data_IF_467117938855
#
_entry.id   IF_467117938855
#
_cell.length_a   1.000
_cell.length_b   1.000
_cell.length_c   1.000
_cell.angle_alpha   90.00
_cell.angle_beta   90.00
_cell.angle_gamma   90.00
#
_symmetry.space_group_name_H-M   'P 1'
#
loop_
_entity.id
_entity.type
_entity.pdbx_description
1 polymer ?
#
# COMPACT_ATOMS: atom_id res chain seq x y z
N UNK A 1 -11.00 -2.36 6.32
CA UNK A 1 -11.76 -3.13 6.38
C UNK A 1 -11.72 -4.11 5.22
N UNK A 2 -11.68 -3.65 4.08
CA UNK A 2 -11.77 -4.81 2.63
C UNK A 2 -10.01 -5.65 3.14
N UNK A 3 -9.16 -4.94 2.99
CA UNK A 3 -7.79 -5.50 2.79
C UNK A 3 -7.40 -5.90 4.62
N UNK A 4 -7.91 -6.09 5.35
CA UNK A 4 -7.92 -6.51 6.96
C UNK A 4 -8.63 -7.64 6.75
N UNK A 5 -9.41 -7.86 5.97
CA UNK A 5 -10.81 -9.02 5.78
C UNK A 5 -10.16 -9.78 4.92
N UNK A 6 -8.80 -9.71 3.97
CA UNK A 6 -8.30 -10.03 2.69
C UNK A 6 -9.45 -10.07 1.56
N UNK A 7 -10.14 -9.26 1.93
CA UNK A 7 -10.87 -8.89 0.28
C UNK A 7 -10.32 -8.21 -0.75
N UNK A 8 -9.99 -8.77 -1.34
CA UNK A 8 -9.12 -7.99 -2.48
C UNK A 8 -9.92 -7.54 -3.67
N UNK A 9 -11.20 -8.21 -3.95
CA UNK A 9 -12.20 -7.79 -4.80
C UNK A 9 -12.44 -6.66 -4.61
N UNK A 10 -13.15 -6.20 -3.09
CA UNK A 10 -13.38 -4.66 -2.45
C UNK A 10 -12.04 -4.08 -2.68
N UNK A 11 -11.16 -4.47 -2.14
CA UNK A 11 -10.02 -3.49 -2.50
C UNK A 11 -9.72 -3.27 -4.07
N UNK A 12 -10.04 -3.94 -4.70
CA UNK A 12 -9.77 -3.47 -5.84
C UNK A 12 -10.74 -2.01 -6.22
N UNK A 13 -12.32 -2.32 -6.42
CA UNK A 13 -13.08 -1.64 -6.44
C UNK A 13 -13.20 0.02 -5.55
N UNK A 14 -12.40 -0.22 -4.75
CA UNK A 14 -11.99 1.26 -4.08
C UNK A 14 -10.83 1.82 -4.26
N UNK A 15 -10.02 1.12 -5.02
CA UNK A 15 -8.53 1.24 -5.04
C UNK A 15 -8.39 3.29 -5.81
N UNK A 16 -9.38 3.50 -6.70
CA UNK A 16 -9.45 4.44 -7.59
C UNK A 16 -10.31 5.25 -6.37
N UNK A 17 -11.05 5.45 -5.66
CA UNK A 17 -11.65 6.35 -4.99
C UNK A 17 -10.74 6.61 -3.64
N UNK A 18 -9.89 5.72 -3.18
CA UNK A 18 -8.84 5.77 -2.02
C UNK A 18 -7.99 6.79 -2.52
N UNK A 19 -7.38 6.63 -3.99
CA UNK A 19 -6.51 7.47 -4.93
C UNK A 19 -6.84 8.98 -4.68
N UNK A 20 -7.92 9.25 -4.89
CA UNK A 20 -8.89 10.74 -5.24
C UNK A 20 -9.08 11.35 -3.82
N UNK A 21 -9.12 10.28 -2.39
CA UNK A 21 -9.46 11.16 -1.23
C UNK A 21 -7.68 11.33 -0.58
N UNK A 22 -6.43 10.75 -1.50
CA UNK A 22 -5.31 10.77 -0.94
C UNK A 22 -5.04 12.05 -1.34
N UNK A 23 -5.26 12.37 -2.46
CA UNK A 23 -5.12 13.71 -3.63
C UNK A 23 -5.71 14.72 -2.41
N UNK A 24 -7.23 14.52 -2.09
CA UNK A 24 -8.26 15.53 -1.62
C UNK A 24 -7.26 16.06 -0.41
N UNK A 25 -6.87 14.96 0.29
CA UNK A 25 -5.71 15.03 1.46
C UNK A 25 -4.85 16.31 1.48
N UNK A 26 -3.86 16.08 0.53
CA UNK A 26 -2.66 16.46 -0.18
C UNK A 26 -1.68 15.86 0.95
N UNK A 27 -2.08 14.48 1.02
CA UNK A 27 -1.07 13.71 1.40
C UNK A 27 0.21 13.69 0.28
N UNK A 28 1.73 13.64 1.04
CA UNK A 28 2.90 13.84 0.41
C UNK A 28 2.63 12.74 -0.74
N UNK A 29 3.00 13.46 -1.50
CA UNK A 29 3.45 12.05 -2.95
C UNK A 29 4.98 11.18 -2.43
N UNK A 30 5.82 11.57 -1.48
CA UNK A 30 6.59 10.77 -1.35
C UNK A 30 6.52 9.81 -0.11
N UNK A 31 5.54 9.91 0.50
CA UNK A 31 5.30 9.04 1.74
C UNK A 31 4.75 7.61 1.29
N UNK A 32 3.88 8.43 0.36
CA UNK A 32 2.91 6.98 -0.47
C UNK A 32 3.46 5.90 -1.74
N UNK A 33 4.44 6.92 -1.97
CA UNK A 33 5.58 5.97 -3.08
C UNK A 33 6.30 5.12 -2.18
N UNK A 34 6.94 6.08 -1.18
CA UNK A 34 7.79 5.16 -0.33
C UNK A 34 7.20 4.27 0.23
N UNK A 35 6.28 3.88 0.50
CA UNK A 35 5.11 2.62 1.19
C UNK A 35 5.02 1.67 -0.23
N UNK A 36 4.26 2.28 -1.73
CA UNK A 36 4.42 1.96 -2.83
C UNK A 36 5.36 0.71 -2.84
N UNK A 37 6.71 1.41 -2.81
CA UNK A 37 8.49 0.58 -2.78
C UNK A 37 8.49 -0.22 -2.36
N UNK A 38 8.63 -0.07 -0.80
CA UNK A 38 8.67 -0.79 0.21
C UNK A 38 7.69 -1.96 -0.06
N UNK A 39 6.74 -1.83 -0.16
CA UNK A 39 5.44 -3.51 -0.92
C UNK A 39 6.26 -4.03 -2.07
N UNK A 40 6.79 -3.68 -2.65
CA UNK A 40 6.85 -3.51 -4.29
C UNK A 40 8.58 -5.21 -3.96
N UNK A 41 9.08 -4.84 -2.97
CA UNK A 41 10.03 -5.55 -2.37
C UNK A 41 9.48 -7.08 -2.18
N UNK A 42 10.87 -7.58 -2.66
CA UNK A 42 10.29 -9.09 -2.29
C UNK A 42 10.51 -9.20 -0.69
N UNK A 43 9.26 -10.37 -0.59
CA UNK A 43 9.78 -10.83 0.91
C UNK A 43 9.49 -12.56 1.56
N UNK A 44 10.33 -13.22 0.81
CA UNK A 44 9.93 -14.48 0.81
C UNK A 44 10.07 -15.47 2.22
N UNK A 45 11.15 -14.61 3.40
CA UNK A 45 10.98 -15.11 4.73
C UNK A 45 9.79 -14.56 5.45
N UNK A 46 10.60 -15.03 7.18
CA UNK A 46 9.76 -14.32 8.03
C UNK A 46 10.76 -12.85 8.30
N UNK A 47 11.97 -13.24 8.36
CA UNK A 47 12.75 -11.75 8.67
C UNK A 47 12.53 -11.12 7.78
N UNK A 48 12.30 -11.21 6.62
CA UNK A 48 12.11 -10.38 5.70
C UNK A 48 10.86 -9.68 5.88
N UNK A 49 9.86 -10.24 6.01
CA UNK A 49 8.33 -9.31 6.42
C UNK A 49 8.70 -8.51 8.04
N UNK A 50 9.21 -8.75 8.73
CA UNK A 50 9.87 -8.55 10.43
C UNK A 50 10.44 -7.12 9.91
N UNK A 51 11.45 -6.91 8.98
CA UNK A 51 12.39 -5.67 8.11
C UNK A 51 11.07 -5.14 7.99
N UNK A 52 10.30 -5.23 6.71
CA UNK A 52 9.35 -4.85 5.94
C UNK A 52 8.33 -3.95 6.85
N UNK A 53 7.85 -4.56 7.82
CA UNK A 53 6.84 -4.20 8.47
C UNK A 53 7.24 -3.25 9.37
N UNK A 54 8.62 -3.35 10.01
CA UNK A 54 9.48 -1.85 10.52
C UNK A 54 9.46 -0.76 9.48
N UNK A 55 10.10 -0.97 8.62
CA UNK A 55 10.22 -0.05 7.25
C UNK A 55 8.79 0.87 7.04
N UNK A 56 7.65 0.57 7.26
CA UNK A 56 6.18 0.53 7.18
C UNK A 56 5.86 1.20 7.64
N UNK A 57 6.03 0.61 9.28
CA UNK A 57 5.16 1.79 10.78
C UNK A 57 6.14 3.18 10.43
N UNK A 58 7.95 3.13 9.95
CA UNK A 58 8.34 4.41 10.07
C UNK A 58 8.02 5.49 9.12
N UNK A 59 7.13 5.09 8.01
CA UNK A 59 6.32 5.80 7.21
C UNK A 59 5.82 6.68 6.96
N UNK A 60 4.86 6.09 9.01
CA UNK A 60 4.08 7.08 9.34
C UNK A 60 3.26 7.73 8.76
N UNK A 61 2.38 6.82 7.64
CA UNK A 61 1.43 7.21 6.90
C UNK A 61 -0.06 6.63 7.48
N UNK A 62 -0.54 7.32 8.59
CA UNK A 62 -2.02 6.35 9.06
C UNK A 62 -3.18 7.16 8.30
N UNK A 63 -4.20 6.04 8.07
CA UNK A 63 -4.02 4.82 8.62
C UNK A 63 -3.50 3.62 7.75
N UNK A 64 -2.87 4.14 6.48
CA UNK A 64 -2.11 3.08 5.66
C UNK A 64 -1.07 2.31 5.88
N UNK A 65 -0.10 3.06 6.64
CA UNK A 65 1.31 2.08 6.91
C UNK A 65 0.50 1.12 8.24
N UNK A 66 -0.29 1.29 9.15
CA UNK A 66 -0.72 0.52 10.09
C UNK A 66 -1.23 -0.52 9.47
N UNK A 67 -2.22 -0.34 8.74
CA UNK A 67 -2.93 -1.56 7.97
C UNK A 67 -2.15 -2.32 6.92
N UNK A 68 -1.26 -1.81 6.26
CA UNK A 68 0.23 -2.40 5.50
C UNK A 68 0.89 -3.30 6.44
N UNK A 69 1.44 -3.24 7.55
CA UNK A 69 2.29 -3.51 8.83
C UNK A 69 1.45 -4.83 9.07
N UNK A 70 0.14 -4.63 8.97
CA UNK A 70 -0.41 -6.20 9.81
C UNK A 70 -1.05 -6.91 8.47
N UNK A 71 -0.94 -6.74 7.08
CA UNK A 71 -1.28 -7.25 6.14
C UNK A 71 0.26 -8.52 6.05
N UNK A 72 1.60 -8.08 5.84
CA UNK A 72 2.45 -8.21 5.52
C UNK A 72 3.07 -9.35 6.52
N UNK A 73 2.57 -9.41 7.46
CA UNK A 73 2.89 -10.54 8.62
C UNK A 73 2.31 -11.79 8.40
N UNK A 74 0.92 -11.51 8.02
CA UNK A 74 -0.50 -12.21 7.56
C UNK A 74 -0.53 -13.09 6.26
N UNK A 75 0.19 -12.45 5.38
CA UNK A 75 0.10 -12.88 3.69
C UNK A 75 0.79 -13.60 3.26
N UNK A 76 0.49 -15.00 2.55
CA UNK A 76 1.08 -15.50 2.22
C UNK A 76 1.23 -15.02 0.70
N UNK A 77 2.13 -15.91 -0.14
CA UNK A 77 3.17 -15.09 -1.50
C UNK A 77 1.95 -14.87 -2.43
N UNK A 78 1.03 -15.95 -2.70
CA UNK A 78 -0.30 -15.15 -3.87
C UNK A 78 -1.01 -13.94 -3.14
N UNK A 79 -1.07 -13.40 -2.16
CA UNK A 79 -1.91 -12.49 -1.59
C UNK A 79 -0.84 -11.39 -1.21
N UNK A 80 0.35 -11.39 -1.26
CA UNK A 80 1.44 -10.69 -1.18
C UNK A 80 1.37 -9.86 -2.59
N UNK A 81 1.61 -10.65 -3.33
CA UNK A 81 1.23 -10.61 -5.18
C UNK A 81 0.21 -9.60 -5.29
N UNK A 82 -1.47 -9.98 -5.03
CA UNK A 82 -2.06 -9.25 -5.26
C UNK A 82 -2.15 -7.47 -4.17
N UNK A 83 -1.23 -7.80 -2.96
CA UNK A 83 -1.05 -6.84 -2.72
C UNK A 83 -0.38 -5.46 -3.35
N UNK A 84 0.68 -6.05 -3.88
CA UNK A 84 1.32 -5.26 -4.81
C UNK A 84 0.39 -4.57 -6.14
N UNK A 85 -0.11 -5.62 -6.62
CA UNK A 85 -0.74 -4.91 -7.75
C UNK A 85 -1.58 -4.07 -7.38
N UNK A 86 -2.57 -4.09 -5.88
CA UNK A 86 -3.04 -2.98 -5.71
C UNK A 86 -2.62 -1.55 -5.32
N UNK A 87 -1.26 -1.95 -4.76
CA UNK A 87 -0.48 -0.58 -4.20
C UNK A 87 0.18 -0.38 -5.76
N UNK A 88 0.28 -0.71 -6.91
CA UNK A 88 0.76 -0.18 -8.18
C UNK A 88 -0.42 0.73 -8.14
N UNK A 89 -1.84 0.10 -8.47
CA UNK A 89 -2.79 0.42 -9.13
C UNK A 89 -3.05 1.67 -8.58
N UNK A 90 -3.12 2.18 -6.79
CA UNK A 90 -3.26 2.79 -6.31
C UNK A 90 -2.35 3.87 -6.38
N UNK A 91 -0.94 4.02 -6.62
CA UNK A 91 0.27 4.84 -7.03
C UNK A 91 -0.31 5.35 -8.48
N UNK A 92 -0.73 4.67 -9.58
CA UNK A 92 -0.81 5.11 -10.51
C UNK A 92 -2.01 5.57 -10.96
N UNK A 93 -3.69 5.65 -9.61
CA UNK A 93 -4.57 6.98 -9.92
C UNK A 93 -4.10 7.75 -9.02
N UNK A 94 -3.35 7.82 -8.18
CA UNK A 94 -3.23 9.18 -7.36
C UNK A 94 -2.19 10.17 -8.40
N UNK A 95 -1.31 9.57 -8.80
CA UNK A 95 -0.44 10.25 -10.09
C UNK A 95 -1.47 10.89 -11.10
N UNK A 96 -2.20 10.22 -11.62
CA UNK A 96 -3.44 10.33 -12.78
C UNK A 96 -4.04 11.89 -11.98
N UNK A 97 -4.27 12.16 -11.08
CA UNK A 97 -5.43 12.47 -10.08
C UNK A 97 -4.44 13.81 -9.37
N UNK A 98 -3.37 13.40 -9.39
CA UNK A 98 -2.44 14.31 -8.47
C UNK A 98 -2.13 15.69 -9.28
N UNK A 99 -2.18 15.12 -10.38
CA UNK A 99 -1.01 16.29 -12.05
C UNK A 99 0.59 15.99 -11.61
N UNK A 100 0.70 15.53 -10.46
CA UNK A 100 2.57 15.36 -10.58
C UNK A 100 2.64 14.46 -11.28
N UNK A 101 3.65 15.01 -12.27
CA UNK A 101 4.51 14.27 -13.24
C UNK A 101 5.89 14.20 -12.80
N UNK A 102 6.80 13.23 -12.77
CA UNK A 102 7.73 13.03 -12.29
C UNK A 102 9.08 14.05 -12.67
#
# INVERSE_FOLDING_TARGET
>A
MALKNKDFKKAAELVEECAKLLVEKEEAATPLRDLGDLIQKSWEDEVDKVLLRSEILVKNVPPLSNTLAQLVQEYNKSEAEKLRKLMRALMNFFRYYSGKRD
#
